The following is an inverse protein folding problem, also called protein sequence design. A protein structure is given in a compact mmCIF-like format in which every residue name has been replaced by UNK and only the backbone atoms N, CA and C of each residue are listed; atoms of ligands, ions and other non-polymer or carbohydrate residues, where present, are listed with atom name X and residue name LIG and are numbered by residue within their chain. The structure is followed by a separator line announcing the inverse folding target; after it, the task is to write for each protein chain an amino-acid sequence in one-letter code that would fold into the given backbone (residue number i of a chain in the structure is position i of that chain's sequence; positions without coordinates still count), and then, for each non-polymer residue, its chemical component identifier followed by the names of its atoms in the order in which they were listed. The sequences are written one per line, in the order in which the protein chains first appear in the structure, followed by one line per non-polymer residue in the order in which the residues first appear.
data_IF_315369824459
#
_entry.id   IF_315369824459
#
_cell.length_a   1.000
_cell.length_b   1.000
_cell.length_c   1.000
_cell.angle_alpha   90.00
_cell.angle_beta   90.00
_cell.angle_gamma   90.00
#
_symmetry.space_group_name_H-M   'P 1'
#
loop_
_entity.id
_entity.type
_entity.pdbx_description
1 polymer ?
#
# COMPACT_ATOMS: atom_id res chain seq x y z
N UNK A 1 42.65 -15.62 2.00
CA UNK A 1 41.78 -16.04 3.34
C UNK A 1 41.06 -15.00 3.67
N UNK A 2 40.49 -13.70 3.86
CA UNK A 2 39.58 -12.48 3.93
C UNK A 2 38.36 -12.97 3.06
N UNK A 3 38.23 -13.42 2.30
CA UNK A 3 37.24 -14.65 1.48
C UNK A 3 36.37 -15.28 2.32
N UNK A 4 37.32 -16.02 3.03
CA UNK A 4 37.17 -17.12 4.22
C UNK A 4 36.38 -16.93 5.27
N UNK A 5 36.92 -15.84 5.72
CA UNK A 5 36.63 -15.06 7.09
C UNK A 5 35.29 -14.57 6.98
N UNK A 6 34.88 -13.54 5.47
CA UNK A 6 33.87 -13.00 4.93
C UNK A 6 32.56 -14.32 5.55
N UNK A 7 32.66 -15.12 4.57
CA UNK A 7 31.67 -16.33 4.60
C UNK A 7 31.99 -16.98 6.09
N UNK A 8 32.37 -16.73 6.65
CA UNK A 8 31.81 -17.16 7.97
C UNK A 8 31.30 -15.96 9.02
N UNK A 9 31.54 -15.18 8.74
CA UNK A 9 30.72 -14.15 9.44
C UNK A 9 29.53 -13.78 8.83
N UNK A 10 29.67 -13.68 7.52
CA UNK A 10 27.88 -14.15 6.92
C UNK A 10 26.92 -15.33 7.39
N UNK A 11 28.03 -16.29 7.28
CA UNK A 11 27.19 -17.58 8.51
C UNK A 11 26.62 -17.82 9.67
N UNK A 12 27.44 -16.81 10.56
CA UNK A 12 27.15 -16.37 11.84
C UNK A 12 26.16 -15.57 11.96
N UNK A 13 26.05 -14.20 11.22
CA UNK A 13 25.59 -13.22 11.47
C UNK A 13 23.62 -13.23 10.61
N UNK A 14 23.82 -14.03 9.70
CA UNK A 14 22.38 -14.33 8.76
C UNK A 14 21.89 -15.10 9.94
N UNK A 15 21.72 -16.16 10.61
CA UNK A 15 21.05 -16.26 11.68
C UNK A 15 20.20 -15.66 12.42
N UNK A 16 21.58 -14.88 13.37
CA UNK A 16 21.32 -13.67 14.29
C UNK A 16 20.26 -13.10 13.82
N UNK A 17 20.32 -12.63 12.74
CA UNK A 17 19.38 -11.66 12.03
C UNK A 17 18.32 -12.06 11.84
N UNK A 18 17.85 -13.35 11.09
CA UNK A 18 16.61 -13.91 11.11
C UNK A 18 15.91 -14.63 12.52
N UNK A 19 16.44 -14.59 13.29
CA UNK A 19 16.81 -14.36 14.99
C UNK A 19 15.75 -13.61 15.13
N UNK A 20 16.50 -12.35 15.32
CA UNK A 20 16.20 -10.39 16.04
C UNK A 20 14.90 -10.28 14.85
N UNK A 21 14.83 -10.50 13.28
CA UNK A 21 13.21 -10.29 12.48
C UNK A 21 12.60 -11.19 13.20
N UNK A 22 12.75 -12.47 13.78
CA UNK A 22 11.64 -12.80 13.85
C UNK A 22 11.04 -12.50 15.04
N UNK A 23 11.57 -12.43 16.04
CA UNK A 23 11.31 -11.85 17.55
C UNK A 23 10.68 -10.22 17.51
N UNK A 24 11.14 -9.46 16.54
CA UNK A 24 10.53 -7.88 16.16
C UNK A 24 9.00 -8.64 15.65
N UNK A 25 8.97 -9.78 14.18
CA UNK A 25 7.76 -10.03 14.23
C UNK A 25 6.57 -10.52 15.31
N UNK A 26 7.43 -11.65 16.36
CA UNK A 26 6.36 -11.94 16.67
C UNK A 26 6.22 -11.26 18.22
N UNK A 27 6.59 -10.00 18.30
CA UNK A 27 6.00 -8.80 19.41
C UNK A 27 4.76 -7.80 18.35
N UNK A 28 5.69 -7.54 17.59
CA UNK A 28 4.57 -6.71 16.41
C UNK A 28 3.07 -7.57 16.54
N UNK A 29 2.98 -8.76 16.25
CA UNK A 29 1.79 -10.01 16.46
C UNK A 29 1.37 -9.87 17.54
N UNK A 30 1.89 -10.20 18.79
CA UNK A 30 1.44 -10.15 19.59
C UNK A 30 0.33 -8.44 20.55
N UNK A 31 0.77 -7.79 19.61
CA UNK A 31 0.43 -6.31 19.83
C UNK A 31 -0.96 -6.26 19.73
N UNK A 32 -2.15 -5.54 20.08
CA UNK A 32 -3.43 -6.13 20.41
C UNK A 32 -3.76 -4.79 19.24
N UNK A 33 -4.58 -4.97 18.43
CA UNK A 33 -5.03 -3.93 17.34
C UNK A 33 -5.47 -2.86 18.00
N UNK A 34 -5.90 -2.92 19.20
CA UNK A 34 -6.21 -1.46 19.79
C UNK A 34 -5.62 -0.83 20.03
N UNK A 35 -3.89 -1.49 20.78
CA UNK A 35 -2.88 -0.60 20.78
C UNK A 35 -2.55 0.23 19.56
N UNK A 36 -2.59 -0.41 18.42
CA UNK A 36 -2.03 -0.05 17.21
C UNK A 36 -3.14 1.13 16.12
N UNK A 37 -4.16 1.00 16.50
CA UNK A 37 -5.16 1.90 15.89
C UNK A 37 -5.21 2.64 15.71
N UNK A 38 -4.44 3.88 16.73
CA UNK A 38 -4.36 4.80 16.56
C UNK A 38 -2.92 5.59 15.94
N UNK A 39 -1.70 4.91 16.32
CA UNK A 39 -0.84 4.97 15.33
C UNK A 39 -1.41 4.72 13.60
N UNK A 40 -1.77 3.69 13.79
CA UNK A 40 -2.20 3.39 12.11
C UNK A 40 -2.66 4.50 11.75
N UNK A 41 -4.30 4.86 12.06
CA UNK A 41 -4.90 5.92 11.68
C UNK A 41 -4.29 7.22 11.23
N UNK A 42 -3.24 7.68 12.45
CA UNK A 42 -2.82 8.87 12.20
C UNK A 42 -1.75 8.93 11.01
N UNK A 43 -1.20 7.33 10.88
CA UNK A 43 -0.56 7.33 9.36
C UNK A 43 -1.38 7.54 8.32
N UNK A 44 -2.45 6.80 7.96
CA UNK A 44 -3.19 6.66 7.20
C UNK A 44 -4.14 8.00 6.84
N UNK A 45 -4.03 8.64 7.57
CA UNK A 45 -4.57 10.28 7.76
C UNK A 45 -3.23 11.04 6.89
N UNK A 46 -1.84 11.00 7.34
CA UNK A 46 -0.94 11.57 6.82
C UNK A 46 -0.67 11.24 5.31
N UNK A 47 -0.81 9.71 5.09
CA UNK A 47 -0.73 9.29 3.98
C UNK A 47 -1.98 10.05 2.49
N UNK A 48 -3.05 10.07 3.16
CA UNK A 48 -4.13 10.53 2.46
C UNK A 48 -4.11 12.30 2.17
N UNK A 49 -3.13 12.83 3.29
CA UNK A 49 -3.08 14.34 2.93
C UNK A 49 -2.03 14.42 2.06
N UNK A 50 -0.85 13.73 2.16
CA UNK A 50 0.16 13.62 1.02
C UNK A 50 -0.62 12.86 -0.29
N UNK A 51 -1.44 12.07 -0.45
CA UNK A 51 -1.43 12.11 -1.82
C UNK A 51 -2.99 12.39 -2.23
N UNK A 52 -3.73 13.44 -1.51
CA UNK A 52 -4.51 14.31 -2.15
C UNK A 52 -3.51 15.63 -2.20
N UNK A 53 -2.55 16.08 -2.26
CA UNK A 53 -1.53 16.96 -2.25
C UNK A 53 -1.06 16.77 -3.73
N UNK A 54 -0.61 15.36 -3.89
CA UNK A 54 0.03 15.09 -4.90
C UNK A 54 -0.57 15.08 -6.28
N UNK A 55 -2.17 14.78 -6.44
CA UNK A 55 -2.90 14.75 -7.22
C UNK A 55 -3.48 16.13 -7.46
N UNK A 56 -3.90 17.57 -6.46
CA UNK A 56 -4.53 18.36 -6.75
C UNK A 56 -4.17 19.68 -7.11
N UNK A 57 -2.65 19.34 -7.35
CA UNK A 57 -1.31 20.10 -7.54
C UNK A 57 -1.02 19.68 -9.25
N UNK A 58 -1.31 19.31 -10.38
CA UNK A 58 -0.65 18.56 -11.56
C UNK A 58 -0.30 20.19 -11.95
N UNK A 59 0.54 19.92 -12.35
CA UNK A 59 1.75 21.06 -12.85
C UNK A 59 1.05 22.24 -13.90
N UNK A 60 1.39 23.41 -13.74
CA UNK A 60 1.76 24.37 -14.67
C UNK A 60 2.86 25.26 -14.55
N UNK A 61 3.75 24.26 -15.86
CA UNK A 61 4.92 24.55 -16.47
C UNK A 61 6.67 24.81 -14.88
N UNK A 62 7.14 23.69 -15.26
CA UNK A 62 8.56 23.79 -15.45
C UNK A 62 8.81 24.99 -14.69
N UNK A 63 9.14 24.61 -13.01
CA UNK A 63 10.08 25.14 -12.38
C UNK A 63 10.84 23.97 -11.39
N UNK A 64 12.29 24.30 -11.68
CA UNK A 64 13.16 23.14 -11.59
C UNK A 64 13.13 22.54 -9.50
N UNK A 65 12.58 23.69 -8.78
CA UNK A 65 12.24 23.33 -7.88
C UNK A 65 11.44 22.29 -7.33
N UNK A 66 10.41 22.27 -8.21
CA UNK A 66 9.36 21.29 -8.20
C UNK A 66 9.29 19.55 -8.05
N UNK A 67 9.94 19.50 -8.90
CA UNK A 67 10.57 18.48 -9.25
C UNK A 67 10.91 17.48 -7.80
N UNK A 68 12.40 18.04 -7.19
CA UNK A 68 12.49 18.06 -5.92
C UNK A 68 11.26 17.48 -4.96
N UNK A 69 10.76 18.56 -4.77
CA UNK A 69 9.56 18.63 -4.09
C UNK A 69 8.27 17.31 -4.43
N UNK A 70 8.13 16.89 -5.47
CA UNK A 70 7.67 15.68 -5.92
C UNK A 70 8.11 14.68 -5.26
N UNK A 71 9.28 14.59 -5.86
CA UNK A 71 10.29 13.55 -5.21
C UNK A 71 10.15 12.82 -3.86
N UNK A 72 10.36 13.97 -2.94
CA UNK A 72 10.39 13.78 -1.50
C UNK A 72 8.93 13.32 -1.21
N UNK A 73 7.97 14.03 -1.58
CA UNK A 73 6.87 13.93 -1.18
C UNK A 73 6.14 12.39 -1.58
N UNK A 74 7.05 11.90 -3.05
CA UNK A 74 7.07 10.12 -2.94
C UNK A 74 7.59 9.74 -2.23
N UNK A 75 8.38 9.80 -1.98
CA UNK A 75 9.72 9.57 -1.09
C UNK A 75 8.96 8.83 0.48
N UNK A 76 8.20 9.74 1.00
CA UNK A 76 7.81 10.43 2.03
C UNK A 76 6.67 9.36 2.06
N UNK A 77 5.63 9.46 1.08
CA UNK A 77 4.47 8.49 0.81
C UNK A 77 4.83 6.83 1.12
N UNK A 78 5.85 6.57 0.08
CA UNK A 78 6.89 5.44 0.35
C UNK A 78 7.57 4.88 2.01
N UNK A 79 7.45 6.30 2.70
CA UNK A 79 8.01 5.54 4.08
C UNK A 79 6.87 5.53 4.58
N UNK A 80 5.28 6.18 4.32
CA UNK A 80 4.26 5.76 5.02
C UNK A 80 3.77 4.42 5.33
N UNK A 81 4.01 4.29 3.70
CA UNK A 81 3.63 2.93 3.38
C UNK A 81 4.18 1.47 4.27
N UNK A 82 5.79 1.89 3.96
CA UNK A 82 6.55 0.67 5.19
C UNK A 82 6.15 1.02 6.40
N UNK A 83 6.25 2.24 7.19
CA UNK A 83 5.25 2.41 8.46
C UNK A 83 4.45 1.50 8.69
N UNK A 84 2.99 2.06 8.20
CA UNK A 84 2.03 1.20 8.08
C UNK A 84 1.94 -0.83 8.19
N UNK A 85 2.87 -0.92 6.84
CA UNK A 85 3.25 -2.53 6.99
C UNK A 85 4.08 -3.02 8.26
N UNK A 86 4.73 -2.36 8.92
CA UNK A 86 5.46 -2.73 9.97
C UNK A 86 4.72 -2.74 10.96
N UNK A 87 3.55 -2.16 11.17
CA UNK A 87 2.17 -2.31 11.95
C UNK A 87 1.49 -3.40 11.83
N UNK A 88 1.29 -4.01 10.95
CA UNK A 88 0.61 -4.49 10.21
C UNK A 88 -0.44 -4.37 9.43
N UNK A 89 -0.55 -2.85 9.09
CA UNK A 89 -1.72 -2.10 7.58
C UNK A 89 -0.97 -2.90 6.31
N UNK A 90 -1.77 -3.48 5.88
CA UNK A 90 -1.70 -3.51 4.46
C UNK A 90 -2.71 -2.73 3.74
N UNK A 91 -2.05 -2.29 2.35
CA UNK A 91 -2.54 -1.52 1.43
C UNK A 91 -3.52 -2.07 0.59
N UNK A 92 -4.79 -1.56 0.03
CA UNK A 92 -5.93 -2.12 -0.72
C UNK A 92 -5.46 -1.19 -2.47
N UNK A 93 -4.75 -1.68 -2.86
CA UNK A 93 -4.10 -0.63 -4.02
C UNK A 93 -3.96 -1.12 -5.46
N UNK A 94 -4.27 -2.64 -5.47
CA UNK A 94 -4.27 -3.36 -6.65
C UNK A 94 -5.35 -2.91 -8.25
N UNK A 95 -4.89 -2.82 -9.07
CA UNK A 95 -5.61 -2.86 -10.28
C UNK A 95 -5.71 -3.98 -11.15
N UNK A 96 -6.50 -4.37 -11.79
CA UNK A 96 -6.68 -5.43 -12.84
C UNK A 96 -7.35 -6.91 -12.06
N UNK A 97 -7.80 -6.28 -10.88
CA UNK A 97 -8.00 -7.41 -10.05
C UNK A 97 -9.55 -7.38 -10.51
N UNK A 98 -10.16 -8.97 -10.08
CA UNK A 98 -12.00 -8.69 -9.40
C UNK A 98 -12.58 -7.66 -8.32
N UNK A 99 -13.72 -7.21 -8.92
CA UNK A 99 -14.04 -5.85 -7.72
C UNK A 99 -14.63 -6.77 -6.74
N UNK A 100 -13.88 -6.81 -5.39
CA UNK A 100 -14.35 -7.08 -4.03
C UNK A 100 -15.51 -5.80 -2.99
N UNK A 101 -16.55 -6.66 -2.93
CA UNK A 101 -17.49 -5.62 -1.92
C UNK A 101 -17.14 -4.99 -0.69
N UNK A 102 -15.90 -6.17 -0.32
CA UNK A 102 -15.70 -6.32 1.37
C UNK A 102 -14.68 -5.33 1.04
N UNK A 103 -13.53 -5.22 0.61
CA UNK A 103 -12.48 -4.36 0.16
C UNK A 103 -12.59 -3.25 -0.75
N UNK A 104 -13.64 -2.88 -1.68
CA UNK A 104 -13.48 -2.00 -2.54
C UNK A 104 -14.33 -1.14 -2.37
N UNK A 105 -14.80 0.09 -2.76
CA UNK A 105 -16.15 1.19 -2.76
C UNK A 105 -16.07 1.83 -4.12
N UNK A 106 -17.25 1.17 -4.88
CA UNK A 106 -16.79 1.74 -6.76
C UNK A 106 -17.65 3.45 -6.67
N UNK A 107 -17.12 4.19 -6.73
CA UNK A 107 -17.00 5.56 -7.40
C UNK A 107 -17.29 5.76 -8.35
N UNK A 108 -18.07 5.09 -9.40
CA UNK A 108 -18.87 5.37 -10.65
C UNK A 108 -20.07 4.72 -10.65
N UNK A 109 -21.61 4.91 -10.73
CA UNK A 109 -22.11 4.49 -10.86
C UNK A 109 -22.22 3.46 -12.03
N UNK A 110 -21.81 3.47 -12.85
CA UNK A 110 -21.49 2.23 -14.25
C UNK A 110 -21.74 0.91 -13.43
N UNK A 111 -23.21 0.47 -13.25
CA UNK A 111 -23.01 -0.54 -12.70
C UNK A 111 -22.51 -1.97 -12.91
N UNK A 112 -21.93 -2.23 -11.55
CA UNK A 112 -21.39 -3.14 -11.01
C UNK A 112 -22.05 -4.69 -12.24
N UNK A 113 -21.10 -5.01 -13.41
CA UNK A 113 -21.24 -5.89 -14.36
C UNK A 113 -20.20 -7.03 -13.70
N UNK A 114 -21.12 -8.37 -13.49
CA UNK A 114 -20.73 -10.08 -13.23
C UNK A 114 -19.29 -9.57 -13.67
N UNK A 115 -18.12 -9.68 -13.11
CA UNK A 115 -16.94 -9.94 -13.78
C UNK A 115 -16.33 -8.57 -14.24
N UNK A 116 -16.58 -7.31 -13.18
CA UNK A 116 -16.41 -6.47 -13.05
C UNK A 116 -14.85 -6.53 -12.76
N UNK A 117 -13.63 -5.29 -13.24
CA UNK A 117 -12.46 -5.30 -12.50
C UNK A 117 -11.86 -4.42 -12.26
N UNK A 118 -11.21 -3.86 -11.17
CA UNK A 118 -10.79 -2.47 -10.89
C UNK A 118 -9.60 -1.62 -12.03
N UNK A 119 -9.83 -0.60 -12.60
CA UNK A 119 -9.72 0.15 -13.53
C UNK A 119 -8.23 0.89 -12.70
N UNK A 120 -8.73 1.91 -12.16
CA UNK A 120 -8.14 2.81 -11.19
C UNK A 120 -8.27 2.45 -9.37
N UNK A 121 -7.74 2.99 -8.77
CA UNK A 121 -7.48 3.40 -7.77
C UNK A 121 -7.66 4.84 -7.47
N UNK A 122 -8.75 5.26 -6.96
CA UNK A 122 -9.30 7.00 -6.59
C UNK A 122 -8.74 6.65 -5.66
N UNK A 123 -9.05 6.32 -4.13
CA UNK A 123 -8.32 6.25 -3.02
C UNK A 123 -7.86 4.80 -2.36
N UNK A 124 -6.45 4.49 -1.39
CA UNK A 124 -6.03 3.85 -1.21
C UNK A 124 -6.96 2.85 -0.04
N UNK A 125 -7.65 1.88 0.04
CA UNK A 125 -7.59 1.17 1.44
C UNK A 125 -6.71 0.15 1.93
N UNK A 126 -7.28 -0.06 3.38
CA UNK A 126 -6.12 -0.56 4.35
C UNK A 126 -6.77 -1.70 5.17
N UNK A 127 -6.25 -2.58 5.04
CA UNK A 127 -6.57 -3.97 6.18
C UNK A 127 -5.50 -3.81 6.73
N UNK A 128 -5.64 -4.24 8.53
CA UNK A 128 -4.97 -4.54 9.22
C UNK A 128 -5.43 -6.14 9.96
N UNK A 129 -4.54 -6.93 10.11
CA UNK A 129 -4.51 -8.00 10.82
C UNK A 129 -6.07 -8.96 10.54
N UNK A 130 -6.43 -8.84 8.76
CA UNK A 130 -7.69 -9.50 8.90
C UNK A 130 -8.99 -8.47 8.43
N UNK A 131 -8.70 -6.92 9.62
CA UNK A 131 -9.95 -6.25 9.68
C UNK A 131 -9.56 -5.14 8.72
N UNK A 132 -10.92 -4.81 7.58
CA UNK A 132 -10.74 -3.86 6.91
C UNK A 132 -10.61 -2.40 7.63
N UNK A 133 -9.82 -1.59 7.69
CA UNK A 133 -9.25 0.21 8.31
C UNK A 133 -10.27 0.57 7.42
N UNK A 134 -10.26 0.60 6.25
CA UNK A 134 -10.39 1.26 4.81
C UNK A 134 -10.81 0.32 3.41
N UNK A 135 -12.16 0.75 2.92
CA UNK A 135 -12.13 0.43 1.50
C UNK A 135 -11.50 1.17 0.95
N UNK A 136 -11.17 0.56 -0.40
CA UNK A 136 -10.21 0.97 -1.50
C UNK A 136 -11.44 1.60 -2.24
N UNK A 137 -11.18 3.01 -3.06
CA UNK A 137 -12.22 3.96 -3.88
C UNK A 137 -11.39 3.62 -5.37
N UNK A 138 -12.14 3.17 -5.76
CA UNK A 138 -12.10 2.95 -7.06
C UNK A 138 -13.16 2.58 -8.53
N UNK A 139 -12.68 3.13 -9.36
CA UNK A 139 -12.90 2.74 -10.95
C UNK A 139 -13.07 1.49 -11.41
N UNK A 140 -14.00 1.54 -12.32
CA UNK A 140 -14.14 -0.17 -12.63
C UNK A 140 -13.88 0.08 -14.02
N UNK A 141 -13.35 -1.09 -14.80
CA UNK A 141 -13.90 -1.45 -16.05
C UNK A 141 -14.63 -2.48 -16.84
N UNK A 142 -16.06 -1.98 -17.08
CA UNK A 142 -16.63 -3.46 -17.55
C UNK A 142 -15.69 -4.09 -18.28
N UNK A 143 -16.94 -5.76 -18.25
CA UNK A 143 -15.53 -6.49 -18.98
C UNK A 143 -15.92 -6.42 -20.38
N UNK A 144 -14.30 -6.85 -21.22
CA UNK A 144 -14.25 -6.44 -22.40
C UNK A 144 -15.60 -7.20 -23.38
N UNK A 145 -16.63 -6.67 -24.28
CA UNK A 145 -17.42 -7.69 -24.98
C UNK A 145 -16.84 -8.46 -25.69
N UNK A 146 -17.06 -9.96 -25.29
CA UNK A 146 -16.45 -10.85 -26.38
C UNK A 146 -17.54 -10.61 -27.08
N UNK A 147 -17.40 -10.10 -28.68
CA UNK A 147 -17.77 -10.06 -30.00
C UNK A 147 -17.83 -11.64 -30.60
N UNK A 148 -18.63 -12.43 -29.94
CA UNK A 148 -18.60 -13.29 -30.65
C UNK A 148 -19.52 -13.15 -32.06
N UNK A 149 -18.68 -13.45 -33.04
CA UNK A 149 -19.02 -13.25 -34.70
C UNK A 149 -20.24 -13.92 -34.50
N UNK A 150 -20.52 -13.67 -35.51
CA UNK A 150 -22.27 -14.25 -36.59
C UNK A 150 -21.39 -14.12 -37.87
#
# INVERSE_FOLDING_TARGET
TEIKNLQLTLQEELPRLQGALKTISDIRDGLDFATLSEPINQLIQLFDKLDNTLRRHPFPDAKKGYDNLLRLCKNFSRLIERSLAMLGAEPINQTNVPVNPDRHDVANTASLVDGATVSKILRVGFVCKGQILRKAEVEVAAPARKFFGR
#
